data_IF_353035913878
#
_entry.id   IF_353035913878
#
_cell.length_a   1.000
_cell.length_b   1.000
_cell.length_c   1.000
_cell.angle_alpha   90.00
_cell.angle_beta   90.00
_cell.angle_gamma   90.00
#
_symmetry.space_group_name_H-M   'P 1'
#
loop_
_entity.id
_entity.type
_entity.pdbx_description
1 polymer ?
#
# COMPACT_ATOMS: atom_id res chain seq x y z
N UNK A 1 4.70 14.36 -6.10
CA UNK A 1 2.93 14.11 -6.64
C UNK A 1 2.62 14.34 -8.09
N UNK A 2 2.91 15.17 -8.72
CA UNK A 2 3.05 14.71 -10.45
C UNK A 2 4.01 13.67 -11.14
N UNK A 3 5.12 14.16 -10.65
CA UNK A 3 6.36 12.90 -11.18
C UNK A 3 5.53 11.32 -10.86
N UNK A 4 4.95 11.59 -9.59
CA UNK A 4 4.03 10.26 -9.87
C UNK A 4 3.16 9.41 -10.91
N UNK A 5 2.46 10.83 -11.16
CA UNK A 5 1.25 10.66 -12.11
C UNK A 5 2.01 10.60 -13.42
N UNK A 6 3.07 11.07 -13.47
CA UNK A 6 3.59 10.92 -15.03
C UNK A 6 4.31 9.68 -15.00
N UNK A 7 5.04 9.00 -13.93
CA UNK A 7 5.44 7.47 -14.16
C UNK A 7 4.62 6.67 -14.61
N UNK A 8 3.41 6.80 -14.42
CA UNK A 8 1.95 5.86 -14.01
C UNK A 8 1.22 6.46 -15.47
N UNK A 9 1.78 7.59 -16.38
CA UNK A 9 1.63 7.49 -17.48
C UNK A 9 0.70 8.07 -17.96
N UNK A 10 -0.33 9.13 -16.43
CA UNK A 10 -1.36 9.96 -16.66
C UNK A 10 -1.36 11.17 -17.42
N UNK A 11 -2.21 11.02 -18.43
CA UNK A 11 -1.91 12.64 -18.88
C UNK A 11 -2.50 13.77 -18.32
N UNK A 12 -1.61 14.08 -17.63
CA UNK A 12 -1.77 15.68 -16.77
C UNK A 12 -1.99 16.73 -17.35
N UNK A 13 -1.93 16.89 -19.15
CA UNK A 13 -2.78 18.04 -19.96
C UNK A 13 -3.62 17.93 -19.36
N UNK A 14 -4.91 16.50 -19.55
CA UNK A 14 -5.97 16.36 -19.40
C UNK A 14 -6.67 16.04 -17.71
N UNK A 15 -6.06 15.33 -17.21
CA UNK A 15 -6.24 14.87 -15.94
C UNK A 15 -4.99 15.81 -14.90
N UNK A 16 -4.66 16.86 -14.67
CA UNK A 16 -3.82 17.71 -13.48
C UNK A 16 -4.37 17.51 -12.49
N UNK A 17 -3.40 17.28 -11.61
CA UNK A 17 -3.81 17.19 -10.39
C UNK A 17 -4.69 17.83 -9.72
N UNK A 18 -4.73 19.34 -9.98
CA UNK A 18 -5.62 20.44 -9.52
C UNK A 18 -7.56 19.88 -10.07
N UNK A 19 -7.86 19.29 -10.89
CA UNK A 19 -9.32 18.07 -11.69
C UNK A 19 -8.97 16.75 -10.77
N UNK A 20 -8.26 16.84 -10.94
CA UNK A 20 -8.03 15.04 -9.82
C UNK A 20 -9.59 15.13 -9.35
N UNK A 21 -10.42 14.07 -9.42
CA UNK A 21 -11.65 14.04 -9.39
C UNK A 21 -11.85 12.14 -8.14
N UNK A 22 -12.19 12.51 -6.60
CA UNK A 22 -11.90 11.47 -5.99
C UNK A 22 -13.57 10.29 -7.13
N UNK A 23 -14.61 11.41 -7.36
CA UNK A 23 -15.91 10.57 -7.80
C UNK A 23 -15.15 9.63 -9.24
N UNK A 24 -14.39 10.36 -9.93
CA UNK A 24 -13.73 9.88 -11.31
C UNK A 24 -12.99 8.88 -11.60
N UNK A 25 -12.37 8.56 -10.08
CA UNK A 25 -11.46 7.47 -9.76
C UNK A 25 -12.23 6.36 -9.10
N UNK A 26 -13.20 6.64 -8.21
CA UNK A 26 -14.36 5.70 -7.93
C UNK A 26 -14.97 5.12 -8.91
N UNK A 27 -15.40 5.98 -10.88
CA UNK A 27 -16.35 5.40 -10.87
C UNK A 27 -15.41 4.11 -12.25
N UNK A 28 -14.37 4.97 -12.52
CA UNK A 28 -13.09 3.89 -12.78
C UNK A 28 -12.68 2.79 -12.39
N UNK A 29 -12.60 3.08 -11.26
CA UNK A 29 -12.72 1.06 -10.10
C UNK A 29 -13.96 0.57 -10.38
N UNK A 30 -15.00 1.40 -10.57
CA UNK A 30 -16.53 0.43 -10.74
C UNK A 30 -16.41 -0.41 -12.59
N UNK A 31 -15.51 0.49 -13.18
CA UNK A 31 -15.44 -0.33 -14.31
C UNK A 31 -14.25 -1.43 -14.76
N UNK A 32 -13.49 -1.37 -13.70
CA UNK A 32 -12.30 -2.49 -13.32
C UNK A 32 -13.15 -3.48 -12.79
N UNK A 33 -14.00 -3.53 -11.61
CA UNK A 33 -14.75 -4.67 -10.78
C UNK A 33 -15.84 -4.94 -11.50
N UNK A 34 -16.32 -4.47 -12.41
CA UNK A 34 -17.42 -5.02 -13.65
C UNK A 34 -16.32 -6.30 -14.30
N UNK A 35 -15.45 -5.48 -14.58
CA UNK A 35 -14.77 -6.54 -15.94
C UNK A 35 -13.94 -7.62 -15.36
N UNK A 36 -13.23 -7.34 -13.84
CA UNK A 36 -13.02 -8.55 -13.04
C UNK A 36 -14.25 -9.93 -13.22
N UNK A 37 -15.32 -8.89 -12.75
CA UNK A 37 -16.52 -9.82 -12.52
C UNK A 37 -16.77 -10.66 -13.44
N UNK A 38 -16.75 -10.20 -14.70
CA UNK A 38 -17.22 -10.89 -15.94
C UNK A 38 -15.95 -12.02 -16.36
N UNK A 39 -14.80 -11.82 -16.00
CA UNK A 39 -13.81 -12.80 -16.35
C UNK A 39 -13.97 -14.16 -15.43
N UNK A 40 -14.37 -13.41 -14.08
CA UNK A 40 -14.49 -15.08 -13.37
C UNK A 40 -15.56 -15.76 -13.43
N UNK A 41 -16.92 -15.13 -14.22
CA UNK A 41 -17.83 -15.92 -14.55
C UNK A 41 -17.65 -16.33 -15.83
N UNK A 42 -16.86 -15.86 -16.74
CA UNK A 42 -16.27 -16.50 -18.11
C UNK A 42 -15.31 -17.80 -17.87
N UNK A 43 -14.64 -17.31 -16.80
CA UNK A 43 -13.43 -18.75 -16.20
C UNK A 43 -14.20 -19.68 -16.13
N UNK A 44 -14.77 -19.81 -14.84
CA UNK A 44 -15.72 -20.75 -14.13
C UNK A 44 -16.98 -21.23 -15.66
N UNK A 45 -17.45 -20.57 -16.73
CA UNK A 45 -18.34 -21.35 -17.79
C UNK A 45 -17.19 -21.82 -18.91
N UNK A 46 -16.05 -21.91 -19.03
CA UNK A 46 -15.07 -22.04 -19.89
C UNK A 46 -15.53 -21.56 -21.03
N UNK A 47 -15.82 -20.30 -21.13
CA UNK A 47 -16.59 -19.68 -22.35
C UNK A 47 -15.24 -18.18 -22.70
N UNK A 48 -15.16 -18.18 -24.42
CA UNK A 48 -14.71 -17.16 -24.53
C UNK A 48 -14.72 -15.54 -23.98
N UNK A 49 -14.13 -15.11 -23.82
CA UNK A 49 -14.00 -13.64 -23.61
C UNK A 49 -14.40 -13.25 -24.38
N UNK A 50 -15.65 -12.14 -24.52
CA UNK A 50 -16.16 -10.91 -25.23
C UNK A 50 -15.55 -10.31 -25.64
N UNK A 51 -14.87 -9.75 -27.13
CA UNK A 51 -13.99 -8.76 -27.24
C UNK A 51 -14.81 -7.64 -27.02
N UNK A 52 -15.71 -7.79 -27.28
CA UNK A 52 -16.98 -6.04 -27.26
C UNK A 52 -16.44 -5.74 -25.99
N UNK A 53 -17.04 -6.35 -24.91
CA UNK A 53 -16.94 -6.08 -23.34
C UNK A 53 -15.62 -5.47 -23.11
N UNK A 54 -14.78 -6.05 -23.24
CA UNK A 54 -13.51 -5.80 -22.73
C UNK A 54 -13.15 -4.40 -23.56
N UNK A 55 -13.31 -4.15 -24.79
CA UNK A 55 -12.99 -3.01 -25.57
C UNK A 55 -13.88 -2.11 -25.13
N UNK A 56 -15.56 -2.13 -24.48
CA UNK A 56 -15.95 -1.06 -23.73
C UNK A 56 -15.90 -0.87 -22.49
N UNK A 57 -14.78 -1.80 -21.93
CA UNK A 57 -14.66 -1.65 -20.55
C UNK A 57 -13.14 -0.72 -20.80
N UNK A 58 -12.33 -0.52 -21.99
CA UNK A 58 -11.10 -0.44 -21.96
C UNK A 58 -11.40 1.22 -22.69
N UNK A 59 -12.08 1.60 -23.05
CA UNK A 59 -12.58 2.48 -23.85
C UNK A 59 -12.86 3.31 -22.00
N UNK A 60 -14.25 2.73 -21.65
CA UNK A 60 -14.42 4.19 -20.58
C UNK A 60 -13.80 4.27 -19.46
N UNK A 61 -12.70 3.08 -19.28
CA UNK A 61 -11.61 2.88 -18.18
C UNK A 61 -10.43 4.33 -18.58
N UNK A 62 -10.05 4.41 -19.69
CA UNK A 62 -9.11 5.65 -20.20
C UNK A 62 -9.88 6.88 -20.58
N UNK A 63 -10.93 6.52 -20.83
CA UNK A 63 -11.71 8.12 -20.86
C UNK A 63 -12.12 8.84 -19.70
N UNK A 64 -12.39 7.77 -18.60
CA UNK A 64 -11.91 8.65 -17.01
C UNK A 64 -10.76 8.61 -16.72
N UNK A 65 -10.28 7.79 -16.78
CA UNK A 65 -8.68 8.17 -16.55
C UNK A 65 -7.83 8.32 -17.78
N UNK A 66 -7.11 9.38 -18.63
CA UNK A 66 -6.84 9.94 -19.58
C UNK A 66 -4.76 9.12 -19.59
N UNK A 67 -4.69 8.94 -20.51
CA UNK A 67 -3.11 7.92 -20.35
C UNK A 67 -2.79 8.92 -21.23
N UNK A 68 -1.26 8.92 -21.17
CA UNK A 68 -0.23 9.65 -22.35
C UNK A 68 0.47 8.33 -22.46
N UNK A 69 0.35 7.81 -23.55
CA UNK A 69 1.12 7.13 -24.18
C UNK A 69 2.26 7.05 -25.67
N UNK A 70 2.30 8.87 -25.80
CA UNK A 70 2.96 9.41 -26.37
C UNK A 70 2.58 8.50 -28.10
N UNK A 71 2.80 7.74 -29.02
CA UNK A 71 2.17 7.38 -30.29
C UNK A 71 1.51 6.60 -30.27
N UNK A 72 1.74 5.43 -28.92
CA UNK A 72 1.69 3.94 -28.59
C UNK A 72 -0.38 4.13 -28.19
N UNK A 73 -0.68 2.92 -28.76
CA UNK A 73 -2.13 2.52 -28.30
C UNK A 73 -1.80 2.60 -26.89
N UNK A 74 -2.93 2.82 -26.00
CA UNK A 74 -3.21 2.65 -24.47
C UNK A 74 -3.40 0.60 -24.35
N UNK A 75 -2.76 0.38 -23.26
CA UNK A 75 -3.17 -1.23 -23.46
C UNK A 75 -4.63 -1.64 -23.33
N UNK A 76 -4.88 -2.97 -24.08
CA UNK A 76 -6.42 -3.31 -23.89
C UNK A 76 -6.68 -4.23 -22.22
N UNK A 77 -7.45 -3.61 -21.63
CA UNK A 77 -7.74 -4.58 -20.34
C UNK A 77 -8.49 -6.11 -20.50
N UNK A 78 -7.69 -7.14 -21.10
CA UNK A 78 -8.00 -8.04 -21.68
C UNK A 78 -7.41 -9.11 -20.67
N UNK A 79 -6.82 -9.05 -19.30
CA UNK A 79 -6.15 -9.98 -18.72
C UNK A 79 -5.70 -9.55 -17.31
N UNK A 80 -6.18 -10.15 -16.01
CA UNK A 80 -6.06 -10.02 -14.87
C UNK A 80 -4.52 -9.32 -14.68
N UNK A 81 -3.07 -9.10 -15.05
CA UNK A 81 -2.47 -9.00 -14.74
C UNK A 81 -2.19 -6.97 -15.26
N UNK A 82 -2.75 -6.39 -16.04
CA UNK A 82 -3.44 -5.02 -16.68
C UNK A 82 -4.44 -5.11 -15.96
N UNK A 83 -5.11 -5.39 -15.48
CA UNK A 83 -6.67 -4.96 -14.13
C UNK A 83 -6.15 -4.68 -12.97
N UNK A 84 -4.78 -5.40 -12.66
CA UNK A 84 -4.24 -5.38 -10.98
C UNK A 84 -3.48 -4.44 -11.05
N UNK A 85 -2.53 -4.01 -12.17
CA UNK A 85 -1.95 -2.80 -12.71
C UNK A 85 -2.53 -1.73 -12.54
N UNK A 86 -3.81 -1.80 -13.42
CA UNK A 86 -4.49 -0.23 -13.00
C UNK A 86 -5.33 -0.13 -11.95
N UNK A 87 -6.15 -1.11 -11.62
CA UNK A 87 -6.27 -1.05 -9.81
C UNK A 87 -5.11 -0.63 -8.80
N UNK A 88 -4.09 -1.22 -8.73
CA UNK A 88 -3.04 -0.59 -8.28
C UNK A 88 -2.86 0.92 -7.95
N UNK A 89 -2.73 1.49 -9.56
CA UNK A 89 -2.53 2.66 -10.37
C UNK A 89 -3.90 3.80 -9.35
N UNK A 90 -5.14 3.11 -9.67
CA UNK A 90 -5.97 3.88 -9.08
C UNK A 90 -6.03 4.41 -7.49
N UNK A 91 -5.58 3.38 -6.84
CA UNK A 91 -5.91 3.17 -5.51
C UNK A 91 -4.09 4.50 -5.26
N UNK A 92 -2.98 4.52 -5.82
CA UNK A 92 -2.04 5.66 -5.54
C UNK A 92 -3.08 6.76 -6.32
N UNK A 93 -3.33 6.92 -6.92
CA UNK A 93 -4.22 8.25 -6.92
C UNK A 93 -5.21 8.60 -6.60
N UNK A 94 -6.03 7.78 -5.43
CA UNK A 94 -6.68 8.39 -4.46
C UNK A 94 -5.98 9.14 -3.55
N UNK A 95 -4.26 8.31 -3.21
CA UNK A 95 -3.82 8.94 -1.86
C UNK A 95 -3.12 9.95 -2.68
N UNK A 96 -3.04 10.21 -3.33
CA UNK A 96 -2.65 11.56 -4.30
C UNK A 96 -3.50 13.17 -4.48
N UNK A 97 -4.50 12.36 -4.61
CA UNK A 97 -6.37 13.10 -4.55
C UNK A 97 -6.32 13.54 -2.85
N UNK A 98 -6.03 12.86 -1.87
CA UNK A 98 -6.27 12.51 -0.79
C UNK A 98 -4.98 13.95 -0.30
N UNK A 99 -4.18 13.23 -0.42
CA UNK A 99 -2.62 14.19 0.13
C UNK A 99 -2.87 15.47 -0.44
N UNK A 100 -3.11 16.02 -1.43
CA UNK A 100 -3.29 17.04 -2.15
C UNK A 100 -4.96 18.00 -1.22
N UNK A 101 -5.39 16.99 -1.26
CA UNK A 101 -7.14 17.29 -0.79
C UNK A 101 -6.60 18.05 1.28
N UNK A 102 -5.49 17.19 1.46
CA UNK A 102 -4.83 17.89 3.07
C UNK A 102 -3.88 18.71 3.00
N UNK A 103 -2.96 19.09 2.08
CA UNK A 103 -2.32 20.37 1.75
C UNK A 103 -2.67 21.14 1.87
N UNK A 104 -4.34 21.26 0.40
CA UNK A 104 -4.95 22.18 0.64
C UNK A 104 -5.54 22.97 1.53
N UNK A 105 -5.95 22.04 2.92
CA UNK A 105 -6.61 22.95 4.06
C UNK A 105 -6.30 23.88 4.50
N UNK A 106 -7.18 24.61 5.06
CA UNK A 106 -6.76 26.16 5.55
C UNK A 106 -5.69 26.55 6.34
N UNK A 107 -4.94 27.44 6.16
CA UNK A 107 -3.55 27.53 6.66
C UNK A 107 -3.90 28.27 8.55
N UNK A 108 -2.86 28.23 8.99
CA UNK A 108 -2.63 29.12 10.44
C UNK A 108 -1.83 29.47 10.06
N UNK A 109 -2.31 30.84 9.77
CA UNK A 109 -0.97 32.10 9.14
C UNK A 109 0.12 32.18 10.69
N UNK A 110 -0.17 31.72 12.06
CA UNK A 110 1.12 31.93 12.80
C UNK A 110 2.05 30.73 12.89
N UNK A 111 1.94 30.30 11.98
CA UNK A 111 2.78 28.79 12.18
C UNK A 111 3.64 29.11 10.54
N UNK A 112 4.72 28.33 10.90
CA UNK A 112 5.22 28.50 9.30
C UNK A 112 5.14 27.34 8.79
N UNK A 113 5.25 27.57 7.07
CA UNK A 113 4.56 26.77 6.25
C UNK A 113 4.91 25.15 6.52
N UNK A 114 6.50 24.44 6.97
CA UNK A 114 6.36 23.21 7.36
C UNK A 114 5.99 23.20 8.62
N UNK A 115 5.42 23.47 9.43
CA UNK A 115 5.00 23.10 10.79
C UNK A 115 3.35 23.16 10.11
N UNK A 116 2.76 23.88 9.68
CA UNK A 116 1.74 23.59 9.11
C UNK A 116 0.84 22.50 8.39
N UNK A 117 2.61 22.35 7.14
CA UNK A 117 1.86 20.91 6.49
C UNK A 117 2.03 19.49 7.67
N UNK A 118 3.51 19.99 8.72
CA UNK A 118 3.71 18.49 9.44
C UNK A 118 2.07 18.79 10.41
N UNK A 119 1.56 19.29 11.17
CA UNK A 119 0.17 19.95 11.95
C UNK A 119 -0.90 19.31 11.43
N UNK A 120 -1.17 18.98 9.66
CA UNK A 120 -2.25 19.07 8.98
C UNK A 120 -1.89 17.12 8.99
N UNK A 121 -0.76 16.31 9.39
CA UNK A 121 -0.77 15.03 9.23
C UNK A 121 -0.97 14.60 10.51
N UNK A 122 -1.99 15.57 11.81
CA UNK A 122 -2.18 14.50 13.04
C UNK A 122 -1.28 13.61 13.68
N UNK A 123 -0.09 13.11 13.39
CA UNK A 123 0.92 12.35 13.94
C UNK A 123 1.89 12.99 14.41
N UNK A 124 2.52 12.94 15.43
CA UNK A 124 3.82 13.07 16.24
C UNK A 124 5.08 12.06 15.51
N UNK A 125 5.91 12.48 15.04
CA UNK A 125 6.89 12.11 14.94
C UNK A 125 8.67 12.86 15.41
N UNK A 126 9.16 12.07 16.25
CA UNK A 126 10.20 12.09 16.87
C UNK A 126 11.80 11.42 16.21
N UNK A 127 12.98 12.07 15.83
CA UNK A 127 14.28 11.21 15.73
C UNK A 127 14.46 10.61 16.22
N UNK A 128 14.73 9.36 15.77
CA UNK A 128 15.39 8.02 16.33
C UNK A 128 16.86 8.39 16.35
N UNK A 129 17.94 8.40 17.50
CA UNK A 129 18.93 8.57 18.02
C UNK A 129 19.90 7.36 17.11
N UNK A 130 20.77 7.45 16.05
CA UNK A 130 21.32 6.77 15.68
C UNK A 130 22.37 5.91 16.49
N UNK A 131 22.50 6.80 17.79
CA UNK A 131 23.43 5.74 19.08
C UNK A 131 22.78 4.85 19.72
N UNK A 132 21.30 4.59 20.06
CA UNK A 132 20.42 3.62 20.62
C UNK A 132 20.44 2.37 20.42
N UNK A 133 19.83 1.79 21.47
CA UNK A 133 20.16 0.05 20.97
C UNK A 133 18.66 0.06 20.17
N UNK A 134 17.79 0.55 20.16
CA UNK A 134 16.73 0.80 19.48
C UNK A 134 16.97 1.16 18.18
N UNK A 135 17.62 2.06 17.45
CA UNK A 135 18.45 2.08 16.08
C UNK A 135 19.01 1.11 15.38
N UNK A 136 20.20 0.53 16.97
CA UNK A 136 20.67 -0.80 16.09
C UNK A 136 19.76 -1.87 15.74
N UNK A 137 18.87 -2.19 16.22
CA UNK A 137 18.12 -3.12 16.34
C UNK A 137 17.21 -3.03 15.09
N UNK A 138 16.80 -2.01 14.35
CA UNK A 138 16.30 -1.73 13.21
C UNK A 138 17.55 -1.93 12.21
N UNK A 139 18.40 -1.40 12.36
CA UNK A 139 19.64 -2.14 11.82
C UNK A 139 20.02 -3.42 11.15
N UNK A 140 19.53 -3.82 12.48
CA UNK A 140 20.06 -5.77 12.30
C UNK A 140 18.97 -6.44 11.98
N UNK A 141 17.46 -5.75 12.06
CA UNK A 141 16.98 -6.00 11.27
C UNK A 141 16.82 -5.80 10.22
N UNK A 142 16.71 -4.88 9.25
CA UNK A 142 16.85 -4.49 8.09
C UNK A 142 17.91 -5.15 7.07
N UNK A 143 19.36 -5.38 7.60
CA UNK A 143 20.47 -6.65 7.62
C UNK A 143 19.79 -7.73 7.46
N UNK A 144 19.30 -8.59 8.14
CA UNK A 144 19.13 -9.59 8.56
C UNK A 144 17.97 -10.32 7.73
N UNK A 145 17.26 -9.60 7.16
CA UNK A 145 15.70 -9.78 6.35
C UNK A 145 15.64 -9.02 5.17
N UNK A 146 16.69 -8.81 4.57
CA UNK A 146 16.78 -8.71 3.09
C UNK A 146 16.81 -9.78 1.84
N UNK A 147 15.91 -10.50 1.54
CA UNK A 147 15.72 -11.40 1.02
C UNK A 147 16.32 -12.08 -0.18
N UNK A 148 17.25 -13.23 0.08
CA UNK A 148 18.27 -13.49 -1.36
C UNK A 148 18.10 -13.02 -2.66
N UNK A 149 16.49 -13.67 -3.24
CA UNK A 149 16.31 -13.15 -4.17
C UNK A 149 15.83 -11.93 -4.90
N UNK A 150 16.38 -10.79 -3.40
CA UNK A 150 15.97 -9.65 -4.31
C UNK A 150 17.21 -8.56 -4.17
N UNK A 151 17.80 -9.65 -5.15
CA UNK A 151 19.57 -8.73 -5.12
C UNK A 151 19.89 -7.80 -6.51
N UNK A 152 18.56 -6.96 -6.94
CA UNK A 152 18.84 -6.13 -7.40
C UNK A 152 19.08 -4.71 -6.63
N UNK A 153 19.32 -4.18 -5.58
CA UNK A 153 19.32 -3.34 -4.93
C UNK A 153 19.86 -3.89 -3.54
N UNK A 154 19.79 -3.09 -2.61
CA UNK A 154 20.76 -2.76 -1.46
C UNK A 154 20.05 -1.69 -0.67
N UNK A 155 19.64 -1.89 0.50
CA UNK A 155 18.84 -1.08 1.39
C UNK A 155 20.55 -0.23 2.68
N UNK A 156 19.83 0.70 2.47
CA UNK A 156 20.69 1.85 3.78
C UNK A 156 19.76 2.68 4.17
N UNK A 157 19.98 2.48 5.25
CA UNK A 157 19.36 3.11 6.29
C UNK A 157 19.47 4.72 6.86
N UNK A 158 18.87 5.33 6.33
CA UNK A 158 19.35 7.47 6.16
C UNK A 158 18.96 7.95 7.95
N UNK A 159 17.87 7.90 8.25
CA UNK A 159 17.00 8.14 9.29
C UNK A 159 16.03 7.45 9.66
N UNK A 160 15.70 7.32 11.25
CA UNK A 160 14.69 6.25 11.86
C UNK A 160 13.53 7.09 12.27
N UNK A 161 12.51 7.39 12.24
CA UNK A 161 11.38 8.44 12.85
C UNK A 161 10.36 7.53 13.84
N UNK A 162 10.34 7.80 15.01
CA UNK A 162 9.64 7.00 15.96
C UNK A 162 7.65 7.80 15.56
N UNK A 163 7.25 6.86 15.37
CA UNK A 163 5.84 7.55 14.98
C UNK A 163 4.82 7.14 15.58
N UNK A 164 3.70 8.13 16.60
CA UNK A 164 2.75 8.14 17.48
C UNK A 164 1.79 8.89 16.74
N UNK A 165 1.13 8.51 15.92
CA UNK A 165 -0.80 8.63 15.20
C UNK A 165 -1.60 9.24 16.55
N UNK A 166 -2.87 10.01 15.92
CA UNK A 166 -3.82 10.22 16.76
C UNK A 166 -4.39 9.56 16.73
N UNK A 167 -4.53 9.28 18.34
CA UNK A 167 -5.85 7.79 18.73
C UNK A 167 -5.98 6.54 18.24
N UNK A 168 -4.28 6.16 18.29
CA UNK A 168 -4.38 4.61 16.87
C UNK A 168 -3.77 3.90 18.21
N UNK A 169 -3.03 4.46 19.62
CA UNK A 169 -3.26 3.45 20.85
C UNK A 169 -4.03 3.28 21.91
N UNK A 170 -5.64 3.85 21.31
CA UNK A 170 -6.33 3.83 22.34
C UNK A 170 -7.46 2.73 21.12
N UNK A 171 -7.24 2.75 19.96
CA UNK A 171 -7.74 1.77 18.75
C UNK A 171 -7.02 0.30 18.68
N UNK A 172 -5.63 0.26 19.09
CA UNK A 172 -4.81 -0.56 18.84
C UNK A 172 -5.63 -1.55 20.21
N UNK A 173 -5.55 -3.43 19.65
CA UNK A 173 -6.09 -4.51 20.07
C UNK A 173 -4.94 -4.57 21.29
N UNK A 174 -4.72 -4.36 22.14
CA UNK A 174 -3.05 -4.48 23.25
C UNK A 174 -3.82 -5.86 23.65
N UNK A 175 -4.97 -6.48 23.82
CA UNK A 175 -5.67 -7.56 24.51
C UNK A 175 -5.21 -9.14 23.51
N UNK A 176 -4.93 -8.77 22.15
CA UNK A 176 -4.64 -9.72 21.25
C UNK A 176 -3.02 -10.41 21.73
N UNK A 177 -2.58 -11.68 21.66
CA UNK A 177 -1.23 -12.35 21.86
C UNK A 177 -0.79 -12.41 20.47
N UNK A 178 0.71 -12.64 20.24
CA UNK A 178 1.16 -12.38 19.00
C UNK A 178 1.46 -11.01 18.32
N UNK A 179 1.94 -10.23 19.12
CA UNK A 179 2.38 -8.70 18.57
C UNK A 179 4.09 -8.68 17.96
N UNK A 180 3.71 -8.37 16.84
CA UNK A 180 4.89 -8.36 16.06
C UNK A 180 4.96 -7.22 15.40
N UNK A 181 6.38 -6.63 15.26
CA UNK A 181 7.39 -6.12 14.78
C UNK A 181 7.29 -6.10 12.86
N UNK A 182 6.18 -5.79 12.06
CA UNK A 182 6.21 -6.02 10.47
C UNK A 182 6.39 -5.03 9.57
N UNK A 183 6.93 -5.06 8.67
CA UNK A 183 7.50 -4.35 7.85
C UNK A 183 6.24 -4.08 6.61
N UNK A 184 5.66 -2.42 6.24
CA UNK A 184 4.51 -2.45 5.86
C UNK A 184 5.39 -1.37 4.28
N UNK A 185 5.43 -1.31 3.17
CA UNK A 185 6.11 -0.54 2.09
C UNK A 185 5.22 0.27 1.03
N UNK A 186 5.29 1.14 1.05
CA UNK A 186 4.24 1.79 -0.10
C UNK A 186 5.15 2.66 -0.98
N UNK A 187 3.77 3.72 -1.64
CA UNK A 187 4.70 4.85 -2.73
C UNK A 187 4.86 5.47 -1.63
N UNK A 188 5.71 7.09 -2.07
CA UNK A 188 6.59 7.53 -1.04
C UNK A 188 5.03 8.86 -1.30
N UNK A 189 4.27 9.32 -2.29
CA UNK A 189 2.66 9.75 -2.45
C UNK A 189 1.82 9.50 -1.26
N UNK A 190 1.96 7.72 -0.86
CA UNK A 190 0.73 7.54 0.25
C UNK A 190 0.99 8.00 1.32
N UNK A 191 2.18 8.23 1.76
CA UNK A 191 2.77 8.16 2.99
C UNK A 191 1.66 9.61 4.30
N UNK A 192 1.13 11.02 3.29
CA UNK A 192 0.63 11.55 3.30
C UNK A 192 -0.59 10.96 3.97
N UNK A 193 -1.27 10.14 3.33
CA UNK A 193 -2.33 9.90 3.48
C UNK A 193 -2.57 8.69 4.90
N UNK A 194 -1.49 8.12 4.91
CA UNK A 194 -0.75 7.02 5.88
C UNK A 194 -0.98 7.85 7.46
N UNK A 195 0.15 8.73 7.32
CA UNK A 195 0.45 9.65 8.29
C UNK A 195 -0.71 10.45 8.81
N UNK A 196 -2.04 10.25 7.84
CA UNK A 196 -3.38 11.28 8.51
C UNK A 196 -4.26 10.61 9.18
N UNK A 197 -4.10 9.32 8.25
CA UNK A 197 -5.62 8.70 8.38
C UNK A 197 -5.20 7.59 8.65
N UNK A 198 -4.21 6.73 8.65
CA UNK A 198 -3.25 5.08 9.18
C UNK A 198 -3.84 4.44 7.75
N UNK A 199 -3.13 2.93 7.69
CA UNK A 199 -3.17 1.88 6.88
C UNK A 199 -4.77 2.00 6.86
N UNK A 200 -5.40 1.45 5.56
CA UNK A 200 -7.02 1.48 5.17
C UNK A 200 -6.87 0.04 4.40
N UNK A 201 -8.10 -0.42 4.69
CA UNK A 201 -8.41 -1.55 3.86
C UNK A 201 -9.03 -0.77 2.88
N UNK A 202 -8.94 -1.73 1.52
CA UNK A 202 -9.30 -1.12 0.28
C UNK A 202 -11.20 -1.44 0.62
N UNK A 203 -11.80 -0.50 0.23
CA UNK A 203 -13.49 -0.52 0.03
C UNK A 203 -13.97 -1.49 -0.48
N UNK A 204 -15.20 -1.92 0.01
CA UNK A 204 -15.45 -3.29 -0.40
C UNK A 204 -16.36 -3.31 -2.00
N UNK A 205 -16.10 -2.40 -2.57
CA UNK A 205 -16.91 -1.96 -4.25
C UNK A 205 -15.17 -1.78 -4.82
N UNK A 206 -14.02 -2.14 -4.21
CA UNK A 206 -12.77 -2.33 -5.18
C UNK A 206 -13.22 -3.90 -5.34
N UNK A 207 -11.86 -3.83 -7.04
CA UNK A 207 -11.65 -5.00 -7.43
C UNK A 207 -10.59 -6.29 -6.06
N UNK A 208 -10.81 -7.26 -6.43
CA UNK A 208 -10.29 -8.04 -5.52
C UNK A 208 -9.15 -8.39 -6.24
N UNK A 209 -9.03 -8.57 -7.66
CA UNK A 209 -7.63 -8.83 -8.26
C UNK A 209 -6.53 -8.05 -7.89
N UNK A 210 -4.98 -8.55 -7.28
CA UNK A 210 -3.97 -8.05 -6.90
C UNK A 210 -3.91 -8.50 -5.15
N UNK A 211 -4.86 -8.63 -4.74
CA UNK A 211 -5.07 -9.06 -2.99
C UNK A 211 -4.63 -10.63 -3.09
N UNK A 212 -3.79 -10.91 -2.40
CA UNK A 212 -2.96 -12.55 -2.60
C UNK A 212 -4.49 -13.04 -1.54
N UNK A 213 -4.48 -12.62 -0.67
CA UNK A 213 -5.89 -13.27 0.76
C UNK A 213 -6.93 -12.39 0.65
N UNK A 214 -7.38 -12.11 -0.18
CA UNK A 214 -8.55 -11.17 -0.13
C UNK A 214 -7.98 -9.00 0.61
N UNK A 215 -9.19 -8.65 0.64
CA UNK A 215 -8.65 -7.35 1.31
C UNK A 215 -8.68 -7.10 2.33
N UNK A 216 -7.81 -6.26 2.65
CA UNK A 216 -6.47 -6.45 4.46
C UNK A 216 -5.63 -5.19 4.44
N UNK A 217 -4.71 -5.50 5.31
CA UNK A 217 -3.05 -4.42 5.52
C UNK A 217 -2.18 -5.89 5.53
N UNK A 218 -1.41 -5.39 4.44
CA UNK A 218 -0.14 -6.72 4.22
C UNK A 218 1.02 -6.22 4.96
N UNK A 219 1.50 -6.67 5.10
CA UNK A 219 2.17 -6.62 6.13
C UNK A 219 3.66 -8.23 5.44
N UNK A 220 4.80 -7.79 5.65
CA UNK A 220 6.13 -8.93 5.46
C UNK A 220 7.14 -8.85 6.92
N UNK A 221 7.46 -10.09 6.97
CA UNK A 221 8.81 -10.35 7.98
C UNK A 221 10.15 -9.58 7.60
N UNK A 222 9.98 -9.59 5.86
CA UNK A 222 10.99 -9.36 5.39
C UNK A 222 10.94 -8.00 4.45
N UNK A 223 12.15 -7.00 4.77
CA UNK A 223 12.25 -5.98 4.82
C UNK A 223 11.86 -5.31 3.47
N UNK A 224 12.83 -6.43 2.56
CA UNK A 224 13.22 -6.50 0.81
C UNK A 224 11.35 -6.71 0.69
N UNK A 225 10.76 -7.72 1.36
CA UNK A 225 9.72 -7.59 0.25
C UNK A 225 8.45 -6.62 -0.31
N UNK A 226 8.73 -5.57 1.58
CA UNK A 226 8.09 -4.69 1.60
C UNK A 226 8.54 -3.29 0.90
N UNK A 227 10.25 -3.60 0.54
CA UNK A 227 10.56 -2.66 0.05
C UNK A 227 10.58 -2.30 -1.75
N UNK A 228 10.00 -3.56 -2.04
CA UNK A 228 9.94 -3.63 -3.65
C UNK A 228 8.40 -2.72 -3.50
N UNK A 229 7.55 -2.42 -2.66
CA UNK A 229 6.83 -1.18 -3.00
C UNK A 229 6.37 -0.10 -2.50
N UNK A 230 7.83 0.35 -2.06
CA UNK A 230 7.95 1.64 -2.16
C UNK A 230 8.45 2.62 -3.70
N UNK A 231 8.68 1.80 -4.58
CA UNK A 231 8.71 2.12 -5.90
C UNK A 231 9.84 3.82 -5.90
N UNK A 232 11.03 3.61 -5.28
CA UNK A 232 11.91 4.44 -4.69
C UNK A 232 11.97 5.29 -5.94
N UNK A 233 12.23 6.23 -5.67
CA UNK A 233 12.53 7.30 -6.15
C UNK A 233 13.77 8.15 -6.37
N UNK A 234 14.51 8.50 -7.18
CA UNK A 234 16.08 9.35 -7.32
C UNK A 234 16.73 8.23 -6.11
N UNK A 235 16.21 7.08 -5.87
CA UNK A 235 16.83 5.93 -4.72
C UNK A 235 16.72 6.40 -3.13
N UNK A 236 15.41 6.98 -3.00
CA UNK A 236 14.85 6.84 -2.07
C UNK A 236 13.68 6.59 -1.54
N UNK A 237 13.44 6.29 -0.25
CA UNK A 237 11.95 5.57 0.19
C UNK A 237 11.34 5.18 1.29
N UNK A 238 10.84 5.62 1.77
CA UNK A 238 10.03 5.31 3.07
C UNK A 238 9.52 3.32 3.33
N UNK A 239 9.77 3.36 4.51
CA UNK A 239 9.33 1.94 5.01
C UNK A 239 8.45 2.33 6.33
N UNK A 240 7.53 1.58 6.46
CA UNK A 240 7.04 1.67 7.95
C UNK A 240 7.21 0.62 9.06
N UNK A 241 7.79 0.15 9.85
CA UNK A 241 7.56 -0.69 10.98
C UNK A 241 6.64 -0.57 11.82
N UNK A 242 5.32 -1.73 11.62
CA UNK A 242 4.69 -1.36 12.29
C UNK A 242 4.29 -2.51 13.76
N UNK A 243 3.85 -1.75 14.52
CA UNK A 243 3.43 -3.02 15.73
C UNK A 243 2.26 -3.95 15.52
N UNK A 244 1.54 -4.98 15.31
CA UNK A 244 0.75 -5.95 14.41
C UNK A 244 0.34 -6.60 14.91
N UNK A 245 -0.87 -7.11 15.72
CA UNK A 245 -1.64 -7.79 16.80
C UNK A 245 -1.89 -8.80 16.13
N UNK A 246 -1.26 -9.81 15.76
CA UNK A 246 -1.30 -11.25 15.03
C UNK A 246 -2.72 -12.18 15.70
N UNK A 247 -2.64 -12.14 16.99
CA UNK A 247 -3.64 -13.30 17.46
C UNK A 247 -3.43 -14.70 17.28
N UNK A 248 -4.57 -15.15 17.09
CA UNK A 248 -4.31 -16.44 16.08
C UNK A 248 -4.37 -16.52 14.73
N UNK A 249 -3.18 -17.10 14.14
CA UNK A 249 -3.46 -16.60 12.57
C UNK A 249 -4.12 -18.04 11.89
N UNK A 250 -4.79 -17.65 11.06
CA UNK A 250 -5.20 -18.38 9.91
C UNK A 250 -4.13 -18.62 8.63
N UNK A 251 -3.34 -20.14 8.69
CA UNK A 251 -2.03 -20.07 7.57
C UNK A 251 -3.18 -20.58 6.32
N UNK A 252 -2.37 -20.07 5.48
CA UNK A 252 -2.59 -20.37 3.71
C UNK A 252 -1.60 -20.62 3.04
N UNK A 253 -1.12 -21.39 1.76
CA UNK A 253 -0.26 -22.15 1.36
C UNK A 253 -0.30 -21.01 -0.13
N UNK A 254 -1.72 -21.05 -0.40
CA UNK A 254 -1.84 -20.55 -1.72
C UNK A 254 -2.56 -19.50 -1.66
N UNK A 255 -3.03 -18.89 -2.25
CA UNK A 255 -3.65 -17.39 -3.09
C UNK A 255 -5.02 -18.31 -2.81
N UNK A 256 -5.72 -17.29 -1.93
CA UNK A 256 -7.26 -18.06 -1.31
C UNK A 256 -7.95 -16.85 -1.20
N UNK A 257 -9.02 -16.32 -1.70
CA UNK A 257 -9.93 -15.06 -1.85
C UNK A 257 -10.62 -15.09 -0.65
N UNK A 258 -9.85 -14.31 0.96
CA UNK A 258 -10.34 -14.49 2.45
C UNK A 258 -11.02 -13.47 2.59
N UNK A 259 -12.80 -13.61 2.59
CA UNK A 259 -13.84 -12.70 2.47
C UNK A 259 -14.18 -12.63 4.24
N UNK A 260 -14.11 -13.67 5.22
CA UNK A 260 -13.77 -13.72 6.14
C UNK A 260 -12.96 -15.17 6.78
N UNK A 261 -12.35 -14.57 7.85
CA UNK A 261 -11.65 -15.42 9.01
C UNK A 261 -11.95 -16.87 8.94
N UNK A 262 -11.29 -17.39 9.47
CA UNK A 262 -11.83 -18.98 9.90
C UNK A 262 -12.20 -18.92 11.70
N UNK A 263 -13.47 -19.41 12.06
CA UNK A 263 -13.86 -19.16 13.61
C UNK A 263 -12.44 -18.95 14.77
N UNK A 264 -12.31 -17.37 15.61
CA UNK A 264 -11.12 -17.72 16.99
C UNK A 264 -9.99 -17.35 16.09
N UNK A 265 -10.10 -17.27 14.40
CA UNK A 265 -8.60 -16.40 13.96
C UNK A 265 -9.13 -15.11 13.77
N UNK A 266 -7.59 -14.24 13.80
CA UNK A 266 -7.40 -12.52 13.82
C UNK A 266 -7.05 -12.40 12.72
N UNK A 267 -6.12 -12.73 12.34
CA UNK A 267 -5.37 -12.57 10.75
C UNK A 267 -5.39 -13.56 9.96
N UNK A 268 -4.54 -13.55 8.99
CA UNK A 268 -4.24 -14.38 7.33
C UNK A 268 -2.53 -14.32 7.59
N UNK A 269 -2.02 -15.93 7.13
CA UNK A 269 -0.62 -15.85 7.53
C UNK A 269 -0.34 -16.65 6.13
N UNK A 270 0.47 -15.93 4.71
CA UNK A 270 0.71 -16.54 3.92
C UNK A 270 2.15 -17.06 4.16
N UNK A 271 2.06 -18.65 4.03
CA UNK A 271 3.24 -19.43 4.07
C UNK A 271 4.27 -19.38 3.59
N UNK A 272 4.97 -18.55 3.51
CA UNK A 272 6.61 -18.64 2.52
C UNK A 272 7.37 -19.92 2.45
N UNK A 273 8.19 -19.96 1.74
CA UNK A 273 9.34 -20.94 1.59
C UNK A 273 10.83 -20.25 2.88
N UNK A 274 10.51 -18.82 3.01
CA UNK A 274 11.61 -18.36 3.48
C UNK A 274 11.07 -17.76 4.13
N UNK A 275 11.50 -17.57 5.69
CA UNK A 275 11.09 -16.89 6.42
C UNK A 275 12.46 -15.95 7.64
N UNK A 276 12.67 -15.52 8.70
CA UNK A 276 13.81 -15.45 9.82
C UNK A 276 13.89 -16.84 10.36
N UNK A 277 15.14 -16.82 10.83
CA UNK A 277 14.89 -17.78 11.98
C UNK A 277 14.62 -17.35 13.57
N UNK A 278 13.21 -18.37 13.59
CA UNK A 278 12.57 -17.99 15.02
C UNK A 278 13.71 -17.82 16.10
N UNK A 279 14.96 -18.23 16.54
CA UNK A 279 16.10 -18.17 17.22
C UNK A 279 16.45 -16.67 17.14
N UNK A 280 16.32 -16.07 16.04
CA UNK A 280 16.95 -14.68 16.09
C UNK A 280 15.85 -13.97 15.29
N UNK A 281 14.29 -14.05 15.87
CA UNK A 281 13.44 -12.83 15.23
C UNK A 281 13.34 -11.80 15.56
N UNK A 282 14.22 -10.99 14.69
CA UNK A 282 13.62 -9.07 15.41
C UNK A 282 12.32 -9.24 15.49
N UNK A 283 10.80 -9.65 14.66
CA UNK A 283 9.65 -8.92 15.11
C UNK A 283 8.87 -8.87 16.20
N UNK A 284 9.61 -9.61 17.31
CA UNK A 284 8.91 -10.37 18.75
C UNK A 284 9.12 -8.87 19.38
N UNK A 285 8.16 -7.89 19.56
CA UNK A 285 8.31 -6.82 20.68
C UNK A 285 8.64 -7.35 22.56
N UNK A 286 10.06 -7.19 22.34
CA UNK A 286 10.58 -7.22 23.88
C UNK A 286 9.59 -6.31 24.16
N UNK A 287 9.43 -6.49 25.54
CA UNK A 287 8.86 -5.40 26.62
C UNK A 287 9.38 -3.96 27.06
N UNK A 288 10.64 -3.56 25.91
CA UNK A 288 11.50 -2.81 26.09
C UNK A 288 10.90 -1.45 25.24
N UNK A 289 10.11 -1.49 24.67
CA UNK A 289 9.66 -0.40 23.88
C UNK A 289 8.98 0.69 24.18
N UNK A 290 7.88 0.43 25.51
CA UNK A 290 7.78 1.29 26.57
C UNK A 290 8.36 2.00 27.21
#
# INVERSE_FOLDING_TARGET
MEDCMRAMKIDMKKLPLGKLSRNQILSARGVLSSLQHYFNLQSRKMEILNPNIILDASNRFYTLIPHDTGLEAVAKLDNEAIIKEKAELLEDLLEIELAYTIIKKEENDELDPIDQSYAKLNTKMDVLDKNTPEFRQVLKYVNNTHGSTHNSYTLDIKDVYKVEREGERERYDSSLHNKKLLWHGSRLTNYVGILSQGLRIAPPEAPMTGYMFGKGVYFADMVSKSANYCYAHDKEGLLLLCEVALGNEQEERNANMITKLNPGKHSCKGLGQTYPDPKSDESTVAKALD
#
